data_IF_463559738084
#
_entry.id   IF_463559738084
#
_cell.length_a   1.000
_cell.length_b   1.000
_cell.length_c   1.000
_cell.angle_alpha   90.00
_cell.angle_beta   90.00
_cell.angle_gamma   90.00
#
_symmetry.space_group_name_H-M   'P 1'
#
loop_
_entity.id
_entity.type
_entity.pdbx_description
1 polymer ?
#
# COMPACT_ATOMS: atom_id res chain seq x y z
N UNK A 1 4.72 9.25 -22.14
CA UNK A 1 5.01 10.79 -21.31
C UNK A 1 3.46 10.68 -20.67
N UNK A 2 3.59 11.97 -19.59
CA UNK A 2 3.04 12.29 -18.85
C UNK A 2 3.11 11.62 -17.27
N UNK A 3 4.40 11.06 -17.12
CA UNK A 3 4.56 10.36 -16.07
C UNK A 3 4.55 11.31 -14.44
N UNK A 4 4.21 10.76 -14.09
CA UNK A 4 4.15 11.61 -12.37
C UNK A 4 4.87 11.12 -11.62
N UNK A 5 5.46 12.14 -10.63
CA UNK A 5 6.03 11.56 -9.91
C UNK A 5 6.13 10.37 -8.73
N UNK A 6 4.63 9.89 -8.76
CA UNK A 6 4.69 8.60 -8.24
C UNK A 6 4.82 7.63 -8.78
N UNK A 7 4.66 7.47 -10.10
CA UNK A 7 5.14 6.86 -11.82
C UNK A 7 6.37 6.77 -11.23
N UNK A 8 7.35 7.78 -11.05
CA UNK A 8 8.75 7.65 -11.18
C UNK A 8 9.10 6.72 -9.99
N UNK A 9 8.32 6.96 -8.52
CA UNK A 9 8.66 6.43 -7.47
C UNK A 9 8.60 5.34 -7.69
N UNK A 10 7.44 4.23 -8.07
CA UNK A 10 7.48 2.86 -8.52
C UNK A 10 8.49 2.67 -9.24
N UNK A 11 9.05 3.40 -10.64
CA UNK A 11 9.65 2.73 -11.09
C UNK A 11 10.88 2.55 -10.60
N UNK A 12 11.48 3.39 -9.74
CA UNK A 12 12.86 3.05 -8.61
C UNK A 12 12.45 1.90 -7.99
N UNK A 13 11.28 1.91 -7.53
CA UNK A 13 11.10 0.64 -6.43
C UNK A 13 10.11 0.73 -5.75
N UNK A 14 9.01 -0.49 -5.59
CA UNK A 14 8.07 -0.56 -5.45
C UNK A 14 7.75 0.02 -3.74
N UNK A 15 8.70 -0.34 -2.63
CA UNK A 15 8.36 -0.27 -1.48
C UNK A 15 8.71 1.15 -1.57
N UNK A 16 9.47 2.15 -2.40
CA UNK A 16 9.69 3.82 -2.22
C UNK A 16 8.76 4.45 -2.71
N UNK A 17 7.86 3.88 -4.01
CA UNK A 17 6.23 3.94 -4.30
C UNK A 17 5.30 3.72 -3.54
N UNK A 18 5.43 2.94 -2.68
CA UNK A 18 4.49 2.14 -1.08
C UNK A 18 4.68 3.30 0.03
N UNK A 19 6.02 3.60 -0.16
CA UNK A 19 6.05 4.54 1.42
C UNK A 19 5.53 6.11 0.69
N UNK A 20 5.80 6.48 -0.27
CA UNK A 20 5.81 7.65 -0.67
C UNK A 20 4.70 8.84 -0.45
N UNK A 21 5.13 10.01 0.05
CA UNK A 21 4.38 10.96 1.00
C UNK A 21 4.47 12.34 0.05
N UNK A 22 5.71 12.13 -0.48
CA UNK A 22 5.68 13.77 -0.95
C UNK A 22 7.43 13.85 -2.45
N UNK A 23 7.12 14.55 -3.09
CA UNK A 23 8.00 14.81 -4.16
C UNK A 23 8.69 15.92 -4.05
N UNK A 24 10.07 16.40 -4.41
CA UNK A 24 10.63 17.45 -4.88
C UNK A 24 10.99 17.47 -6.17
N UNK A 25 11.11 18.53 -6.94
CA UNK A 25 11.68 18.78 -8.16
C UNK A 25 12.19 19.62 -7.73
N UNK A 26 13.14 19.23 -9.21
CA UNK A 26 14.46 20.95 -8.59
C UNK A 26 14.58 21.79 -7.73
N UNK A 27 14.73 20.64 -6.44
CA UNK A 27 14.86 21.60 -5.40
C UNK A 27 13.13 22.16 -4.36
N UNK A 28 12.05 22.38 -5.73
CA UNK A 28 10.85 22.86 -5.24
C UNK A 28 10.01 21.32 -4.24
N UNK A 29 9.27 21.67 -3.12
CA UNK A 29 8.09 20.53 -3.29
C UNK A 29 6.98 20.78 -3.79
N UNK A 30 6.82 19.59 -4.06
CA UNK A 30 5.51 19.56 -4.89
C UNK A 30 4.34 18.36 -4.82
N UNK A 31 3.11 18.22 -4.99
CA UNK A 31 2.70 17.12 -4.80
C UNK A 31 3.08 15.58 -5.96
N UNK A 32 2.42 13.97 -5.29
CA UNK A 32 2.55 13.35 -6.12
C UNK A 32 2.55 13.21 -7.46
N UNK A 33 1.29 13.53 -7.73
CA UNK A 33 0.62 13.94 -9.00
C UNK A 33 1.22 14.61 -10.04
N UNK A 34 2.26 15.07 -9.67
CA UNK A 34 3.03 16.37 -10.61
C UNK A 34 3.40 15.40 -11.89
N UNK A 35 3.18 15.98 -13.09
CA UNK A 35 3.48 15.35 -14.14
C UNK A 35 5.23 15.94 -14.21
N UNK A 36 5.93 14.90 -14.49
CA UNK A 36 7.21 15.02 -14.76
C UNK A 36 8.27 15.36 -16.00
N UNK A 37 8.71 16.39 -16.61
CA UNK A 37 9.30 16.68 -18.01
C UNK A 37 10.91 15.91 -17.66
N UNK A 38 11.19 15.62 -18.81
CA UNK A 38 12.64 14.97 -19.17
C UNK A 38 13.66 15.91 -18.51
N UNK A 39 14.92 15.67 -18.40
CA UNK A 39 16.04 16.50 -17.34
C UNK A 39 15.72 16.97 -16.42
N UNK A 40 14.70 16.56 -15.28
CA UNK A 40 14.67 17.51 -14.29
C UNK A 40 14.85 16.36 -12.97
N UNK A 41 15.44 17.03 -12.01
CA UNK A 41 15.62 16.27 -10.75
C UNK A 41 14.82 16.23 -9.64
N UNK A 42 14.43 14.83 -9.78
CA UNK A 42 13.56 14.05 -8.94
C UNK A 42 13.89 13.66 -7.46
N UNK A 43 13.15 14.12 -6.62
CA UNK A 43 13.63 13.09 -5.25
C UNK A 43 12.09 12.92 -4.77
N UNK A 44 12.03 11.62 -4.18
CA UNK A 44 11.31 10.61 -3.52
C UNK A 44 11.06 11.30 -1.61
N UNK A 45 10.09 11.64 -1.36
CA UNK A 45 9.95 11.69 0.03
C UNK A 45 9.12 10.54 0.49
N UNK A 46 9.71 9.99 1.11
CA UNK A 46 9.03 8.70 2.10
C UNK A 46 9.08 8.77 3.68
N UNK A 47 7.99 7.91 3.90
CA UNK A 47 7.46 7.98 5.48
C UNK A 47 7.21 6.52 5.67
N UNK A 48 8.20 5.75 6.93
CA UNK A 48 7.62 4.53 7.31
C UNK A 48 5.69 3.85 7.46
N UNK A 49 5.16 4.67 7.93
CA UNK A 49 3.75 4.99 7.97
C UNK A 49 2.83 5.08 6.81
N UNK A 50 3.51 5.51 5.99
CA UNK A 50 2.98 5.53 4.56
C UNK A 50 2.37 4.60 3.81
N UNK A 51 1.53 4.28 3.46
CA UNK A 51 0.71 3.11 2.67
C UNK A 51 -0.08 4.03 1.20
N UNK A 52 -0.09 2.80 0.15
CA UNK A 52 -0.53 3.29 -1.07
C UNK A 52 -2.24 3.71 -0.70
N UNK A 53 -2.71 4.75 -1.25
CA UNK A 53 -4.22 5.43 -1.13
C UNK A 53 -4.82 5.08 -2.93
N UNK A 54 -6.02 4.44 -2.68
CA UNK A 54 -6.91 4.32 -3.48
C UNK A 54 -6.90 5.43 -4.87
N UNK A 55 -7.45 6.79 -4.69
CA UNK A 55 -7.42 8.07 -4.89
C UNK A 55 -6.10 7.96 -6.11
N UNK A 56 -4.61 7.19 -5.59
CA UNK A 56 -3.53 7.17 -6.27
C UNK A 56 -3.74 6.66 -7.51
N UNK A 57 -4.56 5.83 -7.89
CA UNK A 57 -5.03 4.79 -9.31
C UNK A 57 -5.95 6.53 -10.43
N UNK A 58 -6.76 7.26 -9.56
CA UNK A 58 -6.91 8.61 -10.44
C UNK A 58 -5.50 9.16 -11.24
N UNK A 59 -4.34 9.07 -11.05
CA UNK A 59 -3.37 10.13 -11.54
C UNK A 59 -2.16 8.99 -12.14
N UNK A 60 -1.82 8.00 -11.43
CA UNK A 60 -0.81 7.25 -12.07
C UNK A 60 -1.07 6.69 -13.20
N UNK A 61 0.09 6.37 -14.11
CA UNK A 61 -0.45 6.62 -15.60
C UNK A 61 0.66 5.22 -15.77
N UNK A 62 1.67 4.41 -15.23
CA UNK A 62 2.61 3.83 -15.58
C UNK A 62 2.01 2.46 -14.94
N UNK A 63 1.84 1.30 -15.91
CA UNK A 63 1.40 0.04 -15.67
C UNK A 63 2.30 -0.89 -14.53
N UNK A 64 3.20 -0.64 -14.42
CA UNK A 64 3.84 -1.08 -12.87
C UNK A 64 3.11 -0.28 -11.78
N UNK A 65 3.11 0.77 -11.66
CA UNK A 65 2.02 1.39 -10.35
C UNK A 65 1.10 1.20 -10.32
N UNK A 66 0.31 1.24 -11.38
CA UNK A 66 -1.37 0.82 -11.25
C UNK A 66 -1.31 -0.80 -10.50
N UNK A 67 -0.39 -1.48 -10.93
CA UNK A 67 -0.50 -3.16 -10.81
C UNK A 67 -0.25 -3.61 -9.26
N UNK A 68 1.24 -2.55 -9.29
CA UNK A 68 1.52 -2.61 -7.88
C UNK A 68 0.57 -2.01 -6.21
N UNK A 69 0.05 -0.84 -6.61
CA UNK A 69 -1.00 -0.18 -5.78
C UNK A 69 -2.16 -0.96 -5.85
N UNK A 70 -2.83 -1.38 -6.68
CA UNK A 70 -3.70 -2.63 -6.62
C UNK A 70 -3.52 -3.98 -5.89
N UNK A 71 -2.16 -4.25 -5.64
CA UNK A 71 -1.96 -5.56 -5.14
C UNK A 71 -1.92 -5.09 -3.76
N UNK A 72 -0.96 -3.83 -3.41
CA UNK A 72 -0.83 -3.63 -2.00
C UNK A 72 -2.56 -3.34 -1.53
N UNK A 73 -3.23 -2.40 -1.96
CA UNK A 73 -4.69 -2.02 -1.38
C UNK A 73 -5.49 -3.54 -1.30
N UNK A 74 -4.90 -4.54 -2.32
CA UNK A 74 -5.93 -6.06 -1.40
C UNK A 74 -5.28 -6.51 -0.54
N UNK A 75 -4.11 -6.16 -0.66
CA UNK A 75 -3.28 -7.15 0.73
C UNK A 75 -3.76 -6.37 1.75
N UNK A 76 -3.66 -5.09 1.75
CA UNK A 76 -4.41 -4.17 3.34
C UNK A 76 -6.10 -4.75 3.84
N UNK A 77 -6.34 -4.80 2.46
CA UNK A 77 -8.35 -5.54 2.85
C UNK A 77 -7.79 -6.79 3.13
N UNK A 78 -7.22 -7.74 2.81
CA UNK A 78 -7.26 -9.21 2.95
C UNK A 78 -6.77 -9.07 4.80
N UNK A 79 -5.80 -8.56 4.93
CA UNK A 79 -5.14 -8.58 6.56
C UNK A 79 -6.04 -8.00 7.54
N UNK A 80 -7.23 -6.69 6.88
CA UNK A 80 -7.96 -6.25 7.89
C UNK A 80 -9.19 -7.04 8.28
N UNK A 81 -9.20 -7.90 7.24
CA UNK A 81 -10.58 -8.56 7.20
C UNK A 81 -9.84 -9.88 7.66
N UNK A 82 -9.08 -10.79 7.60
CA UNK A 82 -8.30 -11.65 8.40
C UNK A 82 -8.09 -11.14 10.24
N UNK A 83 -7.65 -10.20 10.08
CA UNK A 83 -7.95 -9.66 11.56
C UNK A 83 -8.75 -9.20 12.36
N UNK A 84 -9.90 -8.88 11.71
CA UNK A 84 -11.70 -8.96 11.78
C UNK A 84 -12.02 -10.12 12.58
N UNK A 85 -11.57 -11.43 11.14
CA UNK A 85 -12.42 -12.80 11.50
C UNK A 85 -11.75 -13.30 12.34
N UNK A 86 -10.51 -13.15 13.46
CA UNK A 86 -10.10 -13.43 14.33
C UNK A 86 -10.50 -13.02 15.08
N UNK A 87 -11.05 -11.93 15.51
CA UNK A 87 -11.60 -10.93 16.80
C UNK A 87 -12.87 -11.80 16.95
N UNK A 88 -13.77 -11.88 15.93
CA UNK A 88 -14.73 -12.14 15.68
C UNK A 88 -14.84 -13.83 16.02
N UNK A 89 -13.87 -14.74 15.74
CA UNK A 89 -13.78 -15.91 16.24
C UNK A 89 -13.59 -15.93 17.58
N UNK A 90 -12.49 -15.41 17.86
CA UNK A 90 -12.04 -15.50 19.41
C UNK A 90 -13.54 -14.96 20.28
N UNK A 91 -14.30 -14.40 19.51
CA UNK A 91 -14.82 -13.86 21.15
C UNK A 91 -16.30 -14.83 20.83
N UNK A 92 -16.48 -15.97 19.32
CA UNK A 92 -17.28 -16.88 19.51
C UNK A 92 -17.06 -17.89 20.65
N UNK A 93 -15.68 -18.33 20.49
CA UNK A 93 -14.93 -19.02 21.01
C UNK A 93 -15.16 -18.99 22.81
N UNK A 94 -14.63 -18.12 23.61
CA UNK A 94 -15.38 -17.52 24.83
C UNK A 94 -16.86 -17.65 25.20
N UNK A 95 -17.49 -18.09 24.40
CA UNK A 95 -18.75 -18.25 25.04
C UNK A 95 -18.83 -20.38 25.18
N UNK A 96 -17.61 -20.74 24.80
CA UNK A 96 -17.59 -21.81 24.53
C UNK A 96 -16.40 -22.32 25.92
N UNK A 97 -16.07 -20.99 26.29
CA UNK A 97 -14.97 -21.16 27.57
C UNK A 97 -13.70 -21.68 26.89
N UNK A 98 -13.20 -21.26 25.50
CA UNK A 98 -12.29 -21.66 24.72
C UNK A 98 -11.33 -20.47 24.00
N UNK A 99 -10.55 -20.43 23.16
CA UNK A 99 -10.21 -19.69 22.30
C UNK A 99 -9.48 -20.34 20.88
N UNK A 100 -9.45 -19.29 19.63
CA UNK A 100 -8.31 -19.50 19.07
C UNK A 100 -6.70 -19.99 18.96
N UNK A 101 -6.31 -19.54 20.07
CA UNK A 101 -4.98 -20.81 20.51
C UNK A 101 -5.02 -21.79 21.24
N UNK A 102 -6.08 -22.21 22.14
CA UNK A 102 -6.44 -23.03 22.74
C UNK A 102 -7.30 -24.60 22.16
N UNK A 103 -7.15 -24.38 20.46
CA UNK A 103 -8.27 -25.23 19.96
C UNK A 103 -6.66 -25.78 19.07
N UNK A 104 -6.81 -27.21 19.44
CA UNK A 104 -5.45 -27.95 18.43
C UNK A 104 -5.54 -27.60 17.00
N UNK A 105 -4.63 -28.02 16.45
CA UNK A 105 -4.64 -27.65 14.90
C UNK A 105 -5.17 -29.04 14.36
N UNK A 106 -6.40 -29.36 14.40
CA UNK A 106 -7.70 -30.21 14.08
C UNK A 106 -7.23 -30.20 12.50
N UNK A 107 -6.31 -30.94 11.65
CA UNK A 107 -6.43 -31.10 10.63
C UNK A 107 -7.51 -31.27 9.75
N UNK A 108 -8.09 -30.10 9.41
CA UNK A 108 -8.79 -29.89 8.31
C UNK A 108 -8.51 -30.25 7.06
N UNK A 109 -8.95 -32.06 6.93
CA UNK A 109 -8.93 -32.64 5.55
C UNK A 109 -10.09 -32.42 4.27
#
# INVERSE_FOLDING_TARGET
RNSTALDFAYAVHTDVGNRAVAARVDGKLVPLRTKLASGQRVEIITAKSSSPKPQWLEFVVSGKARTSIRQQLKQLEHEDAVQLGHRMLDRALEALETSLDRTPALRLE
#
